data_IF_256968360248
#
_entry.id   IF_256968360248
#
_cell.length_a   1.000
_cell.length_b   1.000
_cell.length_c   1.000
_cell.angle_alpha   90.00
_cell.angle_beta   90.00
_cell.angle_gamma   90.00
#
_symmetry.space_group_name_H-M   'P 1'
#
loop_
_entity.id
_entity.type
_entity.pdbx_description
1 polymer ?
#
# COMPACT_ATOMS: atom_id res chain seq x y z
N UNK A 1 3.69 -19.47 -8.64
CA UNK A 1 3.35 -18.75 -7.03
C UNK A 1 2.15 -17.53 -7.78
N UNK A 2 1.19 -17.99 -6.76
CA UNK A 2 0.15 -16.73 -6.61
C UNK A 2 0.67 -15.96 -5.45
N UNK A 3 0.69 -14.52 -5.80
CA UNK A 3 1.02 -13.34 -5.14
C UNK A 3 -0.30 -13.60 -4.34
N UNK A 4 -0.63 -13.31 -2.74
CA UNK A 4 -1.61 -13.04 -2.19
C UNK A 4 -2.33 -11.12 -2.08
N UNK A 5 -2.99 -10.92 -2.39
CA UNK A 5 -3.42 -9.96 -2.41
C UNK A 5 -4.60 -9.37 -1.58
N UNK A 6 -4.45 -8.32 -0.90
CA UNK A 6 -5.67 -7.82 0.49
C UNK A 6 -6.99 -7.81 -0.62
N UNK A 7 -7.45 -8.50 0.60
CA UNK A 7 -9.13 -8.27 0.48
C UNK A 7 -9.87 -6.84 -0.18
N UNK A 8 -9.28 -5.98 0.95
CA UNK A 8 -9.28 -3.98 0.83
C UNK A 8 -9.29 -4.08 -0.48
N UNK A 9 -8.49 -4.35 -1.20
CA UNK A 9 -8.36 -4.10 -2.65
C UNK A 9 -9.29 -4.15 -3.53
N UNK A 10 -10.19 -5.26 -3.27
CA UNK A 10 -11.46 -5.59 -4.36
C UNK A 10 -12.57 -4.50 -4.01
N UNK A 11 -12.71 -3.94 -3.20
CA UNK A 11 -13.80 -3.40 -2.30
C UNK A 11 -13.93 -2.02 -3.40
N UNK A 12 -15.18 -1.60 -3.51
CA UNK A 12 -15.60 -0.18 -4.28
C UNK A 12 -15.07 1.05 -3.51
N UNK A 13 -15.15 1.30 -2.26
CA UNK A 13 -14.34 2.22 -1.17
C UNK A 13 -12.68 2.37 -1.70
N UNK A 14 -12.03 1.52 -1.55
CA UNK A 14 -10.85 0.92 -1.75
C UNK A 14 -10.39 2.02 -3.21
N UNK A 15 -11.37 1.49 -4.58
CA UNK A 15 -10.71 1.31 -5.86
C UNK A 15 -11.24 3.25 -5.81
N UNK A 16 -11.69 4.00 -5.36
CA UNK A 16 -12.31 4.94 -5.42
C UNK A 16 -11.25 5.93 -4.51
N UNK A 17 -10.88 5.59 -3.74
CA UNK A 17 -9.89 6.45 -2.95
C UNK A 17 -7.92 6.30 -3.28
N UNK A 18 -7.95 4.43 -4.08
CA UNK A 18 -6.53 4.64 -4.16
C UNK A 18 -5.98 5.54 -4.61
N UNK A 19 -6.73 6.03 -5.48
CA UNK A 19 -5.55 7.16 -6.38
C UNK A 19 -5.11 8.48 -5.27
N UNK A 20 -6.19 8.45 -4.80
CA UNK A 20 -5.90 10.16 -3.75
C UNK A 20 -4.85 9.54 -2.92
N UNK A 21 -5.14 9.02 -2.07
CA UNK A 21 -3.95 7.55 -1.40
C UNK A 21 -2.98 7.81 -1.94
N UNK A 22 -2.39 7.45 -3.07
CA UNK A 22 -0.96 6.94 -3.79
C UNK A 22 -0.63 8.68 -3.74
N UNK A 23 -1.38 9.17 -4.42
CA UNK A 23 -0.61 11.08 -4.52
C UNK A 23 -0.34 11.29 -3.19
N UNK A 24 -1.17 10.69 -2.16
CA UNK A 24 -0.74 11.10 -0.80
C UNK A 24 0.18 10.78 -0.64
N UNK A 25 0.77 9.54 -0.55
CA UNK A 25 2.21 9.16 -0.07
C UNK A 25 3.17 9.39 -1.16
N UNK A 26 3.05 9.27 -2.34
CA UNK A 26 4.21 10.42 -2.91
C UNK A 26 4.47 11.83 -2.43
N UNK A 27 3.52 12.81 -2.52
CA UNK A 27 3.53 13.91 -2.01
C UNK A 27 4.23 13.73 -0.23
N UNK A 28 3.71 12.94 0.30
CA UNK A 28 4.88 12.64 1.55
C UNK A 28 6.04 11.75 1.51
N UNK A 29 6.66 10.93 0.88
CA UNK A 29 7.50 10.41 0.66
C UNK A 29 8.84 10.59 -0.25
N UNK A 30 8.45 11.21 -1.37
CA UNK A 30 8.79 11.61 -2.81
C UNK A 30 8.53 10.34 -3.57
N UNK A 31 9.32 10.90 -4.77
CA UNK A 31 8.93 9.90 -5.88
C UNK A 31 10.30 8.73 -5.54
N UNK A 32 9.70 7.60 -6.19
CA UNK A 32 10.83 6.51 -6.26
C UNK A 32 11.98 6.41 -6.42
N UNK A 33 12.51 4.79 -7.19
CA UNK A 33 13.52 4.91 -7.98
C UNK A 33 14.95 4.39 -7.03
N UNK A 34 14.61 4.34 -5.54
CA UNK A 34 15.51 3.59 -4.85
C UNK A 34 15.35 2.33 -4.42
N UNK A 35 16.29 1.33 -3.59
CA UNK A 35 16.13 0.09 -3.31
C UNK A 35 14.95 0.40 -1.83
N UNK A 36 14.59 -0.31 -1.26
CA UNK A 36 13.37 -0.50 -0.62
C UNK A 36 12.53 0.63 -0.38
N UNK A 37 12.17 1.38 -1.75
CA UNK A 37 11.21 2.31 -1.92
C UNK A 37 9.53 1.52 -1.56
N UNK A 38 9.36 0.34 -2.17
CA UNK A 38 8.07 -0.10 -2.16
C UNK A 38 7.47 -0.56 -0.78
N UNK A 39 8.69 -0.64 0.53
CA UNK A 39 8.31 -0.42 1.47
C UNK A 39 7.71 0.33 2.15
N UNK A 40 8.82 1.62 1.89
CA UNK A 40 8.02 2.80 2.46
C UNK A 40 7.04 3.49 1.74
N UNK A 41 6.74 3.23 0.51
CA UNK A 41 5.38 3.44 0.26
C UNK A 41 3.86 2.56 0.79
N UNK A 42 3.98 1.11 0.60
CA UNK A 42 3.41 0.36 1.45
C UNK A 42 3.03 0.86 2.98
N UNK A 43 4.05 1.13 3.60
CA UNK A 43 3.90 1.98 5.45
C UNK A 43 3.20 3.09 4.92
N UNK A 44 3.44 4.15 3.99
CA UNK A 44 2.61 5.38 4.10
C UNK A 44 1.26 5.25 3.51
N UNK A 45 1.12 4.05 2.84
CA UNK A 45 -0.28 3.88 2.38
C UNK A 45 -1.17 3.45 3.26
N UNK A 46 -0.10 2.41 4.04
CA UNK A 46 -1.45 1.37 5.37
C UNK A 46 -1.72 2.54 6.49
N UNK A 47 -0.78 3.50 6.47
CA UNK A 47 -0.89 4.62 7.59
C UNK A 47 -2.12 5.50 7.15
N UNK A 48 -2.13 5.90 6.00
CA UNK A 48 -3.19 6.64 5.07
C UNK A 48 -4.72 6.23 5.43
N UNK A 49 -4.80 4.64 5.08
CA UNK A 49 -5.85 4.57 4.90
C UNK A 49 -6.31 4.05 6.00
N UNK A 50 -5.48 3.48 7.09
CA UNK A 50 -5.71 3.20 8.86
C UNK A 50 -6.64 4.69 8.88
N UNK A 51 -5.50 5.58 8.76
CA UNK A 51 -5.93 6.76 9.89
C UNK A 51 -7.03 7.65 9.14
N UNK A 52 -7.35 7.96 7.58
CA UNK A 52 -8.37 9.01 7.31
C UNK A 52 -9.64 7.91 6.92
N UNK A 53 -9.17 6.58 6.25
CA UNK A 53 -10.50 6.03 6.23
C UNK A 53 -10.66 4.83 6.61
N UNK A 54 -10.05 4.54 7.67
CA UNK A 54 -10.64 3.48 8.97
C UNK A 54 -10.56 1.98 8.21
N UNK A 55 -9.72 1.83 7.16
CA UNK A 55 -9.34 0.34 6.35
C UNK A 55 -8.37 -0.17 6.72
N UNK A 56 -8.26 -1.43 7.35
CA UNK A 56 -7.00 -2.28 7.89
C UNK A 56 -6.74 -2.87 6.13
N UNK A 57 -5.88 -2.56 5.69
CA UNK A 57 -5.44 -3.04 4.12
C UNK A 57 -3.53 -3.12 4.47
N UNK A 58 -3.28 -4.50 4.20
CA UNK A 58 -2.50 -5.35 5.08
C UNK A 58 -1.47 -4.84 3.36
N UNK A 59 -0.24 -4.92 3.77
CA UNK A 59 1.07 -4.98 2.84
C UNK A 59 1.06 -6.10 2.13
N UNK A 60 1.79 -6.13 1.08
CA UNK A 60 2.31 -7.05 -0.15
C UNK A 60 3.28 -8.11 0.95
N UNK A 61 4.45 -7.52 1.39
CA UNK A 61 5.44 -8.03 2.22
C UNK A 61 4.76 -9.00 3.49
N UNK A 62 3.50 -8.00 4.31
CA UNK A 62 2.67 -8.36 5.07
C UNK A 62 2.09 -9.82 4.53
N UNK A 63 2.03 -10.02 3.72
CA UNK A 63 0.98 -10.84 2.91
C UNK A 63 1.95 -11.95 2.31
N UNK A 64 2.58 -11.86 2.15
CA UNK A 64 3.79 -12.73 0.86
C UNK A 64 5.17 -12.83 1.65
N UNK A 65 5.27 -13.18 3.44
CA UNK A 65 6.74 -13.06 3.61
C UNK A 65 7.70 -13.83 3.36
N UNK A 66 7.65 -14.89 2.87
CA UNK A 66 8.29 -15.88 1.61
C UNK A 66 9.04 -15.16 0.28
N UNK A 67 8.71 -13.88 0.05
CA UNK A 67 8.82 -13.03 -1.39
C UNK A 67 9.80 -12.29 -0.60
N UNK A 68 11.11 -11.86 -1.53
CA UNK A 68 11.89 -10.85 -1.22
C UNK A 68 11.54 -9.40 -2.32
N UNK A 69 10.46 -8.09 -1.21
CA UNK A 69 10.38 -7.64 -2.41
C UNK A 69 11.74 -6.07 -2.24
N UNK A 70 11.67 -5.45 -3.07
CA UNK A 70 12.17 -4.39 -3.36
C UNK A 70 12.26 -3.45 -4.26
#
# INVERSE_FOLDING_TARGET
MKMITDSVEKTSKYKKIVKEVEEKVVAEIGEGGYLGYCHRFWEAKQRILKEEYNMDWKTPAQLNPNVLFD
#
